data_IF_139265035862
#
_entry.id   IF_139265035862
#
_cell.length_a   1.000
_cell.length_b   1.000
_cell.length_c   1.000
_cell.angle_alpha   90.00
_cell.angle_beta   90.00
_cell.angle_gamma   90.00
#
_symmetry.space_group_name_H-M   'P 1'
#
loop_
_entity.id
_entity.type
_entity.pdbx_description
1 polymer ?
#
# COMPACT_ATOMS: atom_id res chain seq x y z
N UNK A 1 -6.52 8.91 -63.18
CA UNK A 1 -7.72 8.84 -62.46
C UNK A 1 -8.36 7.35 -62.18
N UNK A 2 -8.65 7.03 -63.27
CA UNK A 2 -8.75 5.39 -63.73
C UNK A 2 -7.65 4.46 -63.57
N UNK A 3 -6.42 4.63 -63.83
CA UNK A 3 -5.20 3.59 -63.55
C UNK A 3 -5.48 3.17 -62.12
N UNK A 4 -5.19 4.11 -60.84
CA UNK A 4 -4.94 3.80 -59.77
C UNK A 4 -6.14 3.59 -58.72
N UNK A 5 -7.62 3.82 -59.64
CA UNK A 5 -8.62 2.91 -58.62
C UNK A 5 -8.47 1.15 -58.96
N UNK A 6 -7.79 0.40 -60.50
CA UNK A 6 -7.39 -0.92 -60.99
C UNK A 6 -6.69 -0.85 -59.70
N UNK A 7 -5.51 -0.66 -59.64
CA UNK A 7 -4.42 -0.86 -58.69
C UNK A 7 -4.71 -1.46 -57.17
N UNK A 8 -5.69 -0.35 -56.81
CA UNK A 8 -6.29 -0.58 -55.48
C UNK A 8 -6.79 -1.55 -55.29
N UNK A 9 -7.97 -1.59 -56.54
CA UNK A 9 -8.88 -3.12 -57.07
C UNK A 9 -8.44 -4.49 -56.89
N UNK A 10 -7.10 -4.67 -57.42
CA UNK A 10 -6.45 -5.76 -58.06
C UNK A 10 -5.25 -5.95 -56.60
N UNK A 11 -5.33 -5.47 -55.34
CA UNK A 11 -4.09 -5.01 -54.48
C UNK A 11 -5.18 -5.39 -52.99
N UNK A 12 -6.22 -4.84 -53.10
CA UNK A 12 -7.88 -5.31 -52.10
C UNK A 12 -8.15 -7.21 -52.27
N UNK A 13 -8.08 -7.09 -53.65
CA UNK A 13 -8.49 -8.77 -54.02
C UNK A 13 -7.28 -9.82 -53.90
N UNK A 14 -6.06 -9.45 -53.78
CA UNK A 14 -4.97 -10.23 -53.66
C UNK A 14 -5.28 -10.41 -51.86
N UNK A 15 -4.77 -9.50 -51.40
CA UNK A 15 -5.46 -9.41 -49.91
C UNK A 15 -6.61 -10.39 -49.30
N UNK A 16 -7.25 -10.24 -49.99
CA UNK A 16 -8.56 -11.26 -49.44
C UNK A 16 -8.09 -12.49 -50.24
N UNK A 17 -7.85 -12.55 -50.91
CA UNK A 17 -7.55 -14.19 -51.56
C UNK A 17 -6.40 -14.96 -50.58
N UNK A 18 -5.01 -13.72 -49.87
CA UNK A 18 -4.40 -14.15 -48.97
C UNK A 18 -4.79 -14.74 -47.19
N UNK A 19 -6.70 -14.29 -46.92
CA UNK A 19 -7.36 -14.19 -45.97
C UNK A 19 -7.56 -16.04 -46.19
N UNK A 20 -8.10 -16.18 -47.03
CA UNK A 20 -9.19 -17.64 -47.10
C UNK A 20 -7.87 -18.89 -47.05
N UNK A 21 -6.92 -18.89 -47.47
CA UNK A 21 -6.17 -19.92 -47.56
C UNK A 21 -5.29 -20.30 -45.87
N UNK A 22 -5.66 -20.31 -44.84
CA UNK A 22 -5.50 -20.27 -43.46
C UNK A 22 -6.16 -21.21 -42.54
N UNK A 23 -6.76 -22.38 -42.67
CA UNK A 23 -7.38 -23.52 -41.96
C UNK A 23 -7.35 -24.53 -42.53
N UNK A 24 -6.46 -25.54 -42.75
CA UNK A 24 -6.01 -26.95 -42.80
C UNK A 24 -4.84 -27.40 -42.05
N UNK A 25 -4.65 -27.58 -40.73
CA UNK A 25 -3.66 -28.67 -40.36
C UNK A 25 -4.40 -29.72 -39.95
N UNK A 26 -4.11 -30.60 -40.60
CA UNK A 26 -4.05 -31.99 -39.80
C UNK A 26 -3.51 -32.45 -39.02
N UNK A 27 -3.67 -31.65 -37.53
CA UNK A 27 -3.18 -32.31 -36.38
C UNK A 27 -3.40 -33.58 -35.77
N UNK A 28 -2.85 -34.88 -35.59
CA UNK A 28 -2.65 -36.11 -35.63
C UNK A 28 -3.38 -36.06 -34.00
N UNK A 29 -4.38 -36.16 -34.11
CA UNK A 29 -5.39 -37.04 -32.84
C UNK A 29 -4.49 -37.37 -31.34
N UNK A 30 -4.60 -37.07 -30.32
CA UNK A 30 -3.54 -37.52 -29.47
C UNK A 30 -3.82 -38.48 -28.56
N UNK A 31 -3.26 -39.46 -29.11
CA UNK A 31 -3.30 -40.69 -28.26
C UNK A 31 -3.42 -40.94 -26.74
N UNK A 32 -4.73 -41.31 -26.03
CA UNK A 32 -4.87 -41.08 -24.52
C UNK A 32 -3.94 -41.39 -24.18
N UNK A 33 -3.01 -40.63 -23.22
CA UNK A 33 -1.77 -40.73 -22.53
C UNK A 33 -2.18 -41.37 -21.11
N UNK A 34 -2.52 -42.75 -20.51
CA UNK A 34 -2.72 -43.41 -19.73
C UNK A 34 -2.42 -42.19 -18.30
N UNK A 35 -3.52 -41.99 -17.84
CA UNK A 35 -3.33 -41.05 -16.30
C UNK A 35 -2.43 -42.39 -15.25
N UNK A 36 -1.40 -41.60 -14.75
CA UNK A 36 -0.69 -42.47 -13.71
C UNK A 36 -1.68 -42.68 -12.63
N UNK A 37 -1.83 -44.07 -12.02
CA UNK A 37 -2.33 -44.46 -11.07
C UNK A 37 -2.11 -43.66 -9.91
N UNK A 38 -2.95 -43.46 -8.78
CA UNK A 38 -2.77 -42.14 -7.80
C UNK A 38 -1.96 -42.73 -6.92
N UNK A 39 -0.91 -42.09 -6.13
CA UNK A 39 0.05 -42.53 -5.20
C UNK A 39 -0.60 -43.35 -4.59
N UNK A 40 -0.12 -44.74 -3.90
CA UNK A 40 -0.78 -45.32 -2.85
C UNK A 40 -0.18 -44.87 -1.44
N UNK A 41 -1.24 -44.07 -0.74
CA UNK A 41 -0.94 -43.35 0.64
C UNK A 41 0.34 -43.92 1.62
N UNK A 42 1.57 -43.77 1.48
CA UNK A 42 2.54 -44.39 2.68
C UNK A 42 2.02 -43.90 4.40
N UNK A 43 1.70 -45.04 5.37
CA UNK A 43 1.18 -44.70 6.28
C UNK A 43 1.95 -43.50 6.86
N UNK A 44 1.48 -42.50 7.54
CA UNK A 44 1.56 -41.61 8.22
C UNK A 44 1.71 -41.92 9.63
N UNK A 45 3.05 -42.14 9.99
CA UNK A 45 3.12 -42.40 11.46
C UNK A 45 2.46 -41.13 12.24
N UNK A 46 1.55 -41.16 13.33
CA UNK A 46 1.49 -40.41 14.27
C UNK A 46 2.28 -38.86 14.72
N UNK A 47 1.84 -38.04 14.67
CA UNK A 47 3.10 -37.26 15.14
C UNK A 47 2.86 -37.25 16.60
N UNK A 48 4.45 -37.62 17.49
CA UNK A 48 4.63 -37.83 18.81
C UNK A 48 3.69 -36.56 19.76
N UNK A 49 3.46 -36.88 20.80
CA UNK A 49 2.68 -35.79 21.98
C UNK A 49 3.82 -34.93 22.28
N UNK A 50 3.85 -34.00 21.64
CA UNK A 50 4.34 -32.75 22.18
C UNK A 50 3.97 -32.24 24.12
N UNK A 51 5.02 -32.24 24.94
CA UNK A 51 4.18 -31.95 25.96
C UNK A 51 4.35 -30.50 26.12
N UNK A 52 3.40 -29.60 27.16
CA UNK A 52 2.99 -28.60 26.95
C UNK A 52 4.00 -27.76 27.96
N UNK A 53 4.52 -27.07 26.77
CA UNK A 53 5.81 -25.79 27.32
C UNK A 53 5.37 -24.93 29.03
N UNK A 54 5.88 -25.12 29.61
CA UNK A 54 5.33 -24.40 31.11
C UNK A 54 4.67 -22.60 30.78
N UNK A 55 3.82 -22.40 31.27
CA UNK A 55 3.63 -20.78 31.08
C UNK A 55 4.69 -20.11 31.59
N UNK A 56 5.03 -18.83 30.90
CA UNK A 56 5.69 -17.88 31.43
C UNK A 56 5.04 -16.98 32.50
N UNK A 57 5.56 -16.95 33.63
CA UNK A 57 4.86 -16.31 35.30
C UNK A 57 5.56 -14.96 34.58
N UNK A 58 4.79 -14.30 34.80
CA UNK A 58 4.66 -12.04 34.35
C UNK A 58 5.97 -12.21 35.70
N UNK A 59 6.78 -10.97 35.45
CA UNK A 59 7.72 -10.62 36.16
C UNK A 59 6.90 -9.73 37.16
N UNK A 60 6.71 -9.70 38.46
CA UNK A 60 6.64 -8.81 39.70
C UNK A 60 6.72 -7.32 39.01
N UNK A 61 6.06 -6.42 39.01
CA UNK A 61 5.57 -5.12 39.57
C UNK A 61 6.62 -4.71 40.49
N UNK A 62 8.34 -4.00 40.36
CA UNK A 62 8.88 -3.49 41.01
C UNK A 62 8.25 -1.75 40.90
N UNK A 63 8.07 -1.61 41.89
CA UNK A 63 7.54 0.19 42.12
C UNK A 63 8.65 0.84 43.01
N UNK A 64 9.53 1.49 42.47
CA UNK A 64 10.45 2.98 43.03
C UNK A 64 9.73 3.63 43.35
N UNK A 65 9.47 4.06 44.95
CA UNK A 65 8.98 4.79 45.72
C UNK A 65 10.26 5.40 45.50
N UNK A 66 10.52 6.73 45.37
CA UNK A 66 11.89 7.98 45.47
C UNK A 66 10.78 9.08 45.99
N UNK A 67 10.78 9.66 47.48
CA UNK A 67 10.78 11.40 47.65
C UNK A 67 12.01 11.33 47.66
N UNK A 68 12.69 12.48 47.04
CA UNK A 68 13.73 13.35 47.12
C UNK A 68 13.34 14.98 47.46
N UNK A 69 12.73 15.60 48.49
CA UNK A 69 12.92 16.59 48.97
C UNK A 69 14.33 17.45 48.98
N UNK A 70 14.36 18.55 48.02
CA UNK A 70 15.71 19.02 48.00
C UNK A 70 15.42 20.40 47.52
N UNK A 71 15.45 21.65 48.40
CA UNK A 71 15.48 22.89 48.08
C UNK A 71 16.80 23.64 47.59
N UNK A 72 16.77 24.08 46.37
CA UNK A 72 18.06 24.73 46.41
C UNK A 72 17.39 25.94 45.46
N UNK A 73 17.57 27.25 46.69
CA UNK A 73 17.64 28.86 46.85
C UNK A 73 18.54 28.94 45.47
N UNK A 74 18.15 29.08 44.40
CA UNK A 74 18.64 29.99 43.22
C UNK A 74 17.97 31.14 43.02
N UNK A 75 18.19 32.16 43.33
CA UNK A 75 17.69 33.36 42.74
C UNK A 75 18.42 34.03 41.79
N UNK A 76 18.28 33.74 40.25
CA UNK A 76 18.54 34.43 39.27
C UNK A 76 17.54 35.59 38.78
N UNK A 77 18.40 36.78 38.59
CA UNK A 77 17.84 37.80 38.07
C UNK A 77 17.81 37.61 36.76
N UNK A 78 16.55 37.72 36.07
CA UNK A 78 16.15 37.87 35.01
C UNK A 78 15.80 39.37 34.47
N UNK A 79 17.17 39.83 34.19
CA UNK A 79 17.25 41.35 33.94
C UNK A 79 16.28 41.23 32.28
N UNK A 80 15.18 41.97 32.92
CA UNK A 80 14.23 42.16 31.77
C UNK A 80 14.65 43.22 30.38
N UNK A 81 15.52 42.85 29.58
CA UNK A 81 15.68 43.69 28.55
C UNK A 81 15.75 42.59 27.23
N UNK A 82 15.14 42.38 27.09
CA UNK A 82 13.99 41.92 25.54
C UNK A 82 13.04 41.31 25.63
N UNK A 83 12.10 42.50 25.35
CA UNK A 83 10.43 42.58 25.04
C UNK A 83 10.44 43.12 24.17
N UNK A 84 11.02 43.06 22.40
CA UNK A 84 10.82 43.76 21.27
C UNK A 84 11.14 43.22 19.99
N UNK A 85 9.81 42.08 19.79
CA UNK A 85 9.79 41.78 18.24
C UNK A 85 8.51 41.02 18.53
N UNK A 86 7.63 41.22 18.67
CA UNK A 86 6.54 40.79 18.24
C UNK A 86 5.55 41.67 17.25
N UNK A 87 6.38 42.00 15.71
CA UNK A 87 5.48 42.00 14.37
C UNK A 87 6.62 41.69 13.34
N UNK A 88 6.07 40.55 12.61
CA UNK A 88 7.06 40.50 11.05
C UNK A 88 7.76 39.75 11.43
N UNK A 89 7.49 38.35 11.35
CA UNK A 89 8.38 37.27 10.99
C UNK A 89 7.48 36.58 9.81
N UNK A 90 7.18 37.41 8.76
CA UNK A 90 7.29 36.42 7.64
C UNK A 90 8.46 36.08 7.26
N UNK A 91 9.66 34.92 8.30
CA UNK A 91 10.30 34.76 7.72
C UNK A 91 10.41 34.00 6.55
N UNK A 92 11.02 33.95 6.02
CA UNK A 92 11.18 32.93 4.79
C UNK A 92 11.96 31.67 5.57
N UNK A 93 10.42 31.18 5.96
CA UNK A 93 11.18 29.53 6.79
C UNK A 93 12.02 28.80 5.46
N UNK A 94 13.69 28.42 6.30
CA UNK A 94 14.46 28.03 5.03
C UNK A 94 14.48 26.72 5.54
N UNK A 95 13.72 25.61 4.75
CA UNK A 95 13.77 24.24 5.18
C UNK A 95 15.40 23.84 4.85
N UNK A 96 15.80 22.65 5.57
CA UNK A 96 16.92 22.51 5.83
C UNK A 96 17.38 21.35 4.08
N UNK A 97 15.74 20.70 4.34
CA UNK A 97 15.76 20.03 3.35
C UNK A 97 14.46 20.24 2.15
N UNK A 98 15.20 20.22 0.63
CA UNK A 98 14.52 20.61 0.01
C UNK A 98 13.19 19.06 -0.49
N UNK A 99 11.81 19.61 -0.27
CA UNK A 99 11.26 18.30 -1.01
C UNK A 99 11.09 17.62 -2.20
N UNK A 100 11.32 16.33 -2.85
CA UNK A 100 11.34 16.28 -4.20
C UNK A 100 10.41 17.11 -5.49
N UNK A 101 11.52 17.43 -6.04
CA UNK A 101 10.82 17.55 -7.39
C UNK A 101 9.32 17.01 -7.93
N UNK A 102 9.04 15.79 -7.68
CA UNK A 102 8.16 15.32 -8.00
C UNK A 102 6.75 15.62 -7.22
N UNK A 103 7.24 15.89 -5.81
CA UNK A 103 6.08 16.73 -5.04
C UNK A 103 5.32 17.75 -5.47
N UNK A 104 6.09 18.42 -6.67
CA UNK A 104 6.05 20.02 -6.65
C UNK A 104 4.78 19.83 -7.87
N UNK A 105 3.92 18.86 -7.80
CA UNK A 105 2.51 18.74 -8.21
C UNK A 105 1.45 19.08 -6.56
N UNK A 106 2.04 18.71 -5.80
CA UNK A 106 1.18 18.94 -4.44
C UNK A 106 1.21 20.56 -4.54
N UNK A 107 0.13 21.04 -3.85
CA UNK A 107 -0.49 22.21 -3.98
C UNK A 107 -0.22 23.09 -2.40
N UNK A 108 0.41 24.17 -1.98
CA UNK A 108 1.14 24.84 -0.22
C UNK A 108 1.75 23.18 0.34
N UNK A 109 2.30 22.64 -0.09
CA UNK A 109 3.32 21.64 0.37
C UNK A 109 3.59 21.91 1.32
N UNK A 110 4.13 22.95 1.89
CA UNK A 110 5.16 23.41 2.91
C UNK A 110 4.43 23.97 4.25
N UNK A 111 3.56 24.63 3.66
CA UNK A 111 2.27 24.89 4.37
C UNK A 111 1.52 24.09 4.87
N UNK A 112 0.98 23.17 4.24
CA UNK A 112 0.35 21.94 5.04
C UNK A 112 1.26 20.76 5.47
N UNK A 113 2.07 20.30 4.95
CA UNK A 113 3.36 19.23 5.12
C UNK A 113 4.25 20.29 6.88
N UNK A 114 4.34 21.21 6.56
CA UNK A 114 6.08 21.95 6.91
C UNK A 114 7.06 21.38 6.18
N UNK A 115 8.33 21.37 7.05
CA UNK A 115 9.78 21.64 6.18
C UNK A 115 10.08 19.65 6.30
N UNK A 116 10.55 19.46 4.88
CA UNK A 116 11.10 18.00 4.64
C UNK A 116 12.06 17.82 5.53
N UNK A 117 11.86 16.56 6.70
CA UNK A 117 12.91 15.70 8.06
C UNK A 117 13.64 14.76 7.15
N UNK A 118 13.45 14.25 6.31
CA UNK A 118 14.30 13.16 5.58
C UNK A 118 14.05 13.84 3.63
N UNK A 119 15.39 12.94 3.10
CA UNK A 119 15.11 12.73 2.16
C UNK A 119 14.09 11.84 1.23
N UNK A 120 13.51 12.02 0.21
CA UNK A 120 12.33 11.05 -0.35
C UNK A 120 13.10 9.59 -0.81
N UNK A 121 11.92 8.69 -0.42
CA UNK A 121 12.38 7.35 -1.22
C UNK A 121 11.50 6.88 -2.04
N UNK A 122 11.47 6.17 -2.77
CA UNK A 122 10.97 5.68 -3.96
C UNK A 122 11.26 4.12 -4.19
N UNK A 123 10.67 3.49 -3.00
CA UNK A 123 10.92 1.82 -3.01
C UNK A 123 9.21 1.70 -3.14
N UNK A 124 9.13 0.29 -3.55
CA UNK A 124 8.14 0.18 -4.10
C UNK A 124 6.90 0.40 -3.01
N UNK A 125 5.34 0.52 -3.43
CA UNK A 125 4.48 0.56 -2.47
C UNK A 125 3.49 0.42 -3.36
N UNK A 126 2.93 -1.09 -2.64
CA UNK A 126 1.47 -1.54 -2.86
C UNK A 126 0.28 -1.16 -2.45
N UNK A 127 -0.87 -1.04 -2.91
CA UNK A 127 -2.31 -0.02 -2.85
C UNK A 127 -3.11 -0.75 -3.43
N UNK A 128 -4.28 -1.17 -2.60
CA UNK A 128 -5.88 -1.58 -2.67
C UNK A 128 -6.68 -0.56 -2.17
N UNK A 129 -7.67 -0.13 -2.40
CA UNK A 129 -8.91 0.60 -2.34
C UNK A 129 -9.96 -0.25 -2.52
N UNK A 130 -10.51 0.98 -1.67
CA UNK A 130 -12.26 -0.04 -1.19
C UNK A 130 -12.95 1.46 -1.11
N UNK A 131 -14.16 0.77 -1.02
CA UNK A 131 -15.67 1.86 -0.61
C UNK A 131 -15.66 2.12 -2.46
N UNK A 132 -16.66 3.29 -2.89
CA UNK A 132 -17.02 3.72 -4.29
C UNK A 132 -15.64 4.64 -5.25
N UNK A 133 -15.64 4.27 -5.99
CA UNK A 133 -14.55 4.67 -6.77
C UNK A 133 -15.01 6.30 -7.29
N UNK A 134 -14.72 7.09 -7.84
CA UNK A 134 -13.09 7.19 -8.33
C UNK A 134 -12.53 7.92 -7.08
N UNK A 135 -13.48 8.01 -5.88
CA UNK A 135 -12.70 9.02 -5.49
C UNK A 135 -12.20 7.68 -3.94
N UNK A 136 -12.28 7.10 -3.69
CA UNK A 136 -11.84 6.19 -2.79
C UNK A 136 -11.72 6.59 -1.42
N UNK A 137 -12.51 5.98 -0.38
CA UNK A 137 -12.86 6.74 1.36
C UNK A 137 -12.16 5.95 1.92
N UNK A 138 -11.66 4.87 1.62
CA UNK A 138 -10.28 3.55 2.44
C UNK A 138 -8.91 3.03 1.54
N UNK A 139 -8.05 2.74 2.35
CA UNK A 139 -6.72 1.87 1.68
C UNK A 139 -6.21 1.04 2.50
N UNK A 140 -5.47 0.42 1.76
CA UNK A 140 -4.53 -0.65 2.37
C UNK A 140 -3.27 0.16 1.40
N UNK A 141 -2.10 -0.14 2.33
CA UNK A 141 -0.75 0.54 1.09
C UNK A 141 0.29 -0.40 2.51
N UNK A 142 0.81 -1.06 1.43
CA UNK A 142 2.49 -1.93 1.69
C UNK A 142 3.60 -0.69 1.35
N UNK A 143 4.20 -0.70 2.28
CA UNK A 143 5.55 0.01 2.16
C UNK A 143 6.72 -1.23 2.32
N UNK A 144 7.13 -1.38 1.28
CA UNK A 144 8.21 -2.61 0.90
C UNK A 144 9.71 -2.51 1.86
N UNK A 145 10.12 -1.09 2.09
CA UNK A 145 10.99 -0.96 2.77
C UNK A 145 10.88 -1.06 3.93
N UNK A 146 9.73 -0.74 4.62
CA UNK A 146 9.08 -1.05 6.19
C UNK A 146 8.78 -2.38 6.50
N UNK A 147 8.36 -3.22 5.67
CA UNK A 147 7.58 -4.29 5.63
C UNK A 147 6.31 -4.20 6.56
N UNK A 148 5.71 -3.09 5.96
CA UNK A 148 4.80 -2.56 6.94
C UNK A 148 3.02 -2.60 6.04
N UNK A 149 2.12 -2.63 6.18
CA UNK A 149 0.54 -2.51 5.81
C UNK A 149 0.16 -1.37 6.76
N UNK A 150 -0.19 -0.22 5.86
CA UNK A 150 -1.14 0.94 6.51
C UNK A 150 -2.87 0.37 6.44
N UNK A 151 -3.22 0.78 7.09
CA UNK A 151 -4.65 0.75 6.63
C UNK A 151 -5.38 1.69 7.13
N UNK A 152 -6.41 2.42 6.14
CA UNK A 152 -7.15 3.79 6.05
C UNK A 152 -8.12 3.91 5.90
N UNK A 153 -8.63 4.15 7.44
CA UNK A 153 -10.39 4.08 7.73
C UNK A 153 -11.18 5.16 7.19
N UNK A 154 -12.11 5.18 6.70
CA UNK A 154 -13.16 6.19 6.41
C UNK A 154 -13.57 7.03 7.06
N UNK A 155 -13.44 7.16 8.48
CA UNK A 155 -13.46 8.26 9.58
C UNK A 155 -12.06 9.13 9.47
N UNK A 156 -11.05 8.73 8.57
CA UNK A 156 -9.92 9.91 8.54
C UNK A 156 -8.64 9.22 9.10
N UNK A 157 -8.63 8.45 9.93
CA UNK A 157 -7.81 7.48 11.01
C UNK A 157 -7.11 6.96 10.05
N UNK A 158 -5.99 6.51 10.95
CA UNK A 158 -4.88 5.31 10.00
C UNK A 158 -4.21 4.33 11.27
N UNK A 159 -4.07 3.20 10.79
CA UNK A 159 -3.50 2.34 11.86
C UNK A 159 -2.36 1.29 10.88
N UNK A 160 -1.32 0.84 11.72
CA UNK A 160 -0.17 0.30 10.71
C UNK A 160 0.21 -1.35 11.66
N UNK A 161 0.20 -2.26 10.58
CA UNK A 161 0.37 -3.77 10.75
C UNK A 161 1.58 -4.32 10.25
N UNK A 162 2.09 -5.26 10.97
CA UNK A 162 3.44 -5.86 10.30
C UNK A 162 2.89 -6.51 9.09
N UNK A 163 3.54 -6.25 8.32
CA UNK A 163 3.54 -7.14 6.78
C UNK A 163 4.09 -9.09 7.16
N UNK A 164 3.62 -9.42 7.48
CA UNK A 164 3.84 -11.38 8.20
C UNK A 164 3.58 -12.05 7.39
N UNK A 165 3.29 -12.12 5.78
CA UNK A 165 2.95 -13.11 4.75
C UNK A 165 3.74 -13.52 4.48
N UNK A 166 4.53 -14.73 4.23
CA UNK A 166 5.27 -15.43 3.36
C UNK A 166 4.87 -16.28 2.18
N UNK A 167 5.93 -16.76 1.35
CA UNK A 167 5.43 -17.56 0.15
C UNK A 167 4.72 -18.83 1.01
N UNK A 168 4.98 -19.68 1.79
CA UNK A 168 3.79 -20.30 1.71
C UNK A 168 2.80 -20.15 2.81
N UNK A 169 2.42 -19.25 2.47
CA UNK A 169 1.48 -19.13 2.92
C UNK A 169 0.59 -18.60 1.83
N UNK A 170 -1.33 -18.92 1.81
CA UNK A 170 -1.78 -18.59 0.48
C UNK A 170 -2.27 -17.66 -0.13
N UNK A 171 -2.03 -17.14 -1.18
CA UNK A 171 -2.54 -15.91 -2.26
C UNK A 171 -3.82 -14.91 -1.58
N UNK A 172 -5.01 -15.61 -1.22
CA UNK A 172 -6.12 -15.10 -0.53
C UNK A 172 -6.42 -15.76 0.74
N UNK A 173 -6.48 -15.21 1.85
CA UNK A 173 -6.46 -15.32 3.03
C UNK A 173 -7.92 -15.91 3.43
N UNK A 174 -8.67 -15.37 2.74
CA UNK A 174 -10.21 -15.73 3.11
C UNK A 174 -11.09 -15.34 1.89
N UNK A 175 -12.16 -15.72 1.71
CA UNK A 175 -13.26 -14.75 0.80
C UNK A 175 -14.54 -14.96 1.51
N UNK A 176 -14.70 -13.32 2.00
CA UNK A 176 -15.81 -13.67 3.35
C UNK A 176 -17.36 -13.63 2.06
N UNK A 177 -17.08 -12.91 1.01
CA UNK A 177 -17.93 -12.23 0.14
C UNK A 177 -19.04 -13.86 -0.58
N UNK A 178 -18.11 -15.27 -0.37
CA UNK A 178 -18.36 -16.57 -1.00
C UNK A 178 -18.10 -16.38 -2.48
N UNK A 179 -18.40 -17.95 -2.79
CA UNK A 179 -18.59 -17.68 -4.64
C UNK A 179 -17.12 -18.90 -4.53
N UNK A 180 -16.38 -18.02 -6.05
CA UNK A 180 -15.08 -18.51 -6.42
C UNK A 180 -14.12 -17.72 -5.70
N UNK A 181 -13.10 -18.50 -5.40
CA UNK A 181 -12.05 -18.67 -4.66
C UNK A 181 -11.47 -16.94 -4.62
N UNK A 182 -11.38 -16.55 -5.71
CA UNK A 182 -10.76 -15.14 -5.93
C UNK A 182 -11.87 -14.75 -6.67
N UNK A 183 -12.86 -14.65 -6.49
CA UNK A 183 -14.13 -13.74 -7.16
C UNK A 183 -15.08 -13.43 -5.90
N UNK A 184 -15.56 -11.99 -6.23
CA UNK A 184 -15.18 -10.92 -6.38
C UNK A 184 -13.55 -10.43 -6.63
N UNK A 185 -12.92 -9.62 -7.21
CA UNK A 185 -11.76 -9.13 -6.18
C UNK A 185 -11.33 -8.88 -5.10
N UNK A 186 -10.11 -9.73 -4.19
CA UNK A 186 -9.73 -9.68 -3.16
C UNK A 186 -8.64 -9.40 -2.60
N UNK A 187 -7.95 -8.48 -1.33
CA UNK A 187 -6.90 -8.19 -0.73
C UNK A 187 -5.81 -9.79 -1.20
N UNK A 188 -4.66 -9.34 -1.67
CA UNK A 188 -3.68 -10.92 -1.70
C UNK A 188 -2.35 -10.48 -0.60
N UNK A 189 -1.95 -11.84 -0.48
CA UNK A 189 -1.07 -11.75 0.10
C UNK A 189 -1.22 -11.03 1.33
N UNK A 190 -0.18 -10.07 2.39
CA UNK A 190 -0.18 -9.41 3.21
C UNK A 190 -0.96 -8.42 3.51
N UNK A 191 -1.76 -7.78 2.17
CA UNK A 191 -3.22 -7.16 2.69
C UNK A 191 -4.18 -8.17 2.90
N UNK A 192 -4.51 -9.10 2.33
CA UNK A 192 -5.69 -10.02 2.70
C UNK A 192 -5.16 -10.84 3.91
N UNK A 193 -4.14 -11.08 4.29
CA UNK A 193 -4.04 -11.91 5.80
C UNK A 193 -4.04 -10.60 6.45
N UNK A 194 -3.88 -9.39 6.48
CA UNK A 194 -3.97 -8.64 7.49
C UNK A 194 -5.97 -7.83 7.33
N UNK A 195 -6.44 -7.83 5.94
CA UNK A 195 -8.24 -8.31 5.79
C UNK A 195 -8.84 -8.76 6.45
N UNK A 196 -8.13 -10.36 6.84
CA UNK A 196 -8.83 -11.20 7.15
C UNK A 196 -8.95 -11.78 8.37
N UNK A 197 -7.90 -11.19 9.43
CA UNK A 197 -7.71 -11.54 10.70
C UNK A 197 -7.29 -10.48 11.81
N UNK A 198 -7.54 -9.38 11.30
CA UNK A 198 -7.92 -8.22 12.13
C UNK A 198 -8.92 -8.45 12.48
N UNK A 199 -9.46 -7.93 13.42
CA UNK A 199 -11.10 -8.65 14.37
C UNK A 199 -11.74 -6.87 13.51
N UNK A 200 -13.17 -7.35 12.96
CA UNK A 200 -13.84 -6.22 12.49
C UNK A 200 -13.69 -5.45 10.97
N UNK A 201 -12.10 -5.74 10.88
CA UNK A 201 -11.80 -5.03 9.26
C UNK A 201 -12.61 -5.27 8.13
N UNK A 202 -12.82 -6.55 8.14
CA UNK A 202 -13.41 -6.81 6.88
C UNK A 202 -14.72 -5.72 6.84
N UNK A 203 -15.27 -5.83 7.59
CA UNK A 203 -17.10 -4.75 7.62
C UNK A 203 -16.67 -3.52 7.21
N UNK A 204 -15.20 -3.08 8.20
CA UNK A 204 -14.71 -1.40 7.88
C UNK A 204 -14.16 -1.39 6.46
N UNK A 205 -14.04 -2.21 6.07
CA UNK A 205 -13.57 -2.11 4.80
C UNK A 205 -14.04 -2.20 3.41
N UNK A 206 -14.90 -3.19 3.68
CA UNK A 206 -15.94 -3.96 2.34
C UNK A 206 -14.97 -4.37 1.60
N UNK A 207 -15.82 -3.86 0.27
CA UNK A 207 -15.21 -4.84 -0.80
C UNK A 207 -14.52 -4.20 -1.49
N UNK A 208 -13.44 -5.06 -2.37
CA UNK A 208 -12.41 -4.60 -3.35
C UNK A 208 -13.23 -4.22 -4.71
N UNK A 209 -13.28 -3.14 -5.26
CA UNK A 209 -14.02 -2.90 -6.37
C UNK A 209 -12.88 -2.79 -7.51
N UNK A 210 -11.44 -2.88 -6.54
CA UNK A 210 -10.24 -2.63 -8.20
C UNK A 210 -9.25 -3.74 -7.50
N UNK A 211 -8.36 -4.58 -8.28
CA UNK A 211 -6.95 -5.79 -7.74
C UNK A 211 -6.51 -4.36 -7.19
N UNK A 212 -5.07 -5.32 -5.98
CA UNK A 212 -4.43 -4.74 -5.55
C UNK A 212 -3.23 -4.34 -6.55
N UNK A 213 -2.34 -3.26 -6.54
CA UNK A 213 -1.40 -3.06 -7.43
C UNK A 213 0.13 -2.60 -6.57
N UNK A 214 0.78 -2.27 -7.72
CA UNK A 214 2.02 -0.97 -6.97
C UNK A 214 1.50 0.00 -7.81
N UNK A 215 1.78 0.85 -7.03
CA UNK A 215 2.06 2.89 -7.65
C UNK A 215 3.17 2.58 -9.03
N UNK A 216 2.70 2.96 -9.81
CA UNK A 216 3.74 2.15 -11.27
C UNK A 216 4.83 3.61 -11.11
N UNK A 217 4.95 4.85 -10.36
CA UNK A 217 6.07 5.54 -9.73
C UNK A 217 5.50 5.92 -8.41
N UNK A 218 6.47 6.14 -7.58
CA UNK A 218 6.64 6.10 -5.99
C UNK A 218 7.60 7.17 -5.56
N UNK A 219 7.11 8.32 -5.08
CA UNK A 219 7.60 9.60 -4.37
C UNK A 219 6.92 9.15 -2.55
N UNK A 220 8.02 9.15 -1.70
CA UNK A 220 7.43 8.71 0.03
C UNK A 220 8.52 9.72 0.58
N UNK A 221 8.01 10.88 0.89
CA UNK A 221 8.69 11.74 1.80
C UNK A 221 8.02 12.15 3.16
N UNK A 222 9.33 11.97 4.40
CA UNK A 222 8.43 12.47 5.75
C UNK A 222 8.95 13.97 5.77
N UNK A 223 7.61 14.71 6.37
CA UNK A 223 7.70 16.46 6.70
C UNK A 223 7.66 16.53 7.92
N UNK A 224 7.82 17.86 8.96
CA UNK A 224 7.34 17.84 10.08
C UNK A 224 5.88 17.15 10.49
N UNK A 225 4.77 17.42 9.61
CA UNK A 225 3.35 17.00 10.14
C UNK A 225 3.74 15.47 9.62
N UNK A 226 4.23 15.08 9.04
CA UNK A 226 3.28 13.40 8.68
C UNK A 226 4.85 13.12 7.69
N UNK A 227 3.64 12.13 6.57
CA UNK A 227 4.73 11.89 5.45
C UNK A 227 3.74 11.98 4.10
N UNK A 228 3.88 11.96 2.95
CA UNK A 228 3.69 12.23 1.55
C UNK A 228 4.01 11.31 1.06
N UNK A 229 2.51 10.64 0.39
CA UNK A 229 3.11 9.58 -0.83
C UNK A 229 2.38 10.36 -1.79
N UNK A 230 3.26 10.10 -3.02
CA UNK A 230 2.58 10.23 -4.25
C UNK A 230 3.11 8.93 -4.80
N UNK A 231 1.55 8.69 -5.14
CA UNK A 231 1.71 7.15 -6.01
C UNK A 231 0.97 7.50 -7.50
N UNK A 232 1.75 7.39 -8.75
CA UNK A 232 1.48 7.54 -9.82
C UNK A 232 0.62 6.68 -10.65
N UNK A 233 -0.14 7.07 -11.04
CA UNK A 233 -0.88 5.73 -11.81
C UNK A 233 -1.64 6.08 -13.17
N UNK A 234 -1.08 5.97 -14.33
CA UNK A 234 -1.36 6.48 -15.54
C UNK A 234 -1.24 7.69 -15.92
N UNK A 235 -2.29 8.60 -16.31
CA UNK A 235 -1.98 9.60 -16.15
C UNK A 235 -2.47 10.98 -14.80
N UNK A 236 -2.39 10.05 -14.12
CA UNK A 236 -3.24 10.70 -12.68
C UNK A 236 -1.89 10.60 -11.34
N UNK A 237 -2.19 10.94 -10.37
CA UNK A 237 -1.26 11.00 -9.22
C UNK A 237 -2.10 11.44 -7.90
N UNK A 238 -1.91 10.21 -7.64
CA UNK A 238 -2.58 10.18 -5.92
C UNK A 238 -2.16 10.55 -4.91
N UNK A 239 -2.22 12.11 -4.20
CA UNK A 239 -1.61 11.78 -2.78
C UNK A 239 -2.05 11.53 -2.35
N UNK A 240 -1.48 11.01 -0.69
CA UNK A 240 -1.78 10.64 0.27
C UNK A 240 -0.90 11.13 1.26
N UNK A 241 -1.74 11.71 2.19
CA UNK A 241 -0.83 12.35 3.66
C UNK A 241 -1.52 11.25 4.80
N UNK A 242 -0.29 11.11 5.76
CA UNK A 242 -0.58 10.06 6.38
C UNK A 242 0.36 10.69 7.90
N UNK A 243 -0.55 11.26 8.59
CA UNK A 243 -0.23 12.55 9.31
C UNK A 243 0.08 12.09 10.55
N UNK A 244 1.02 12.61 11.67
CA UNK A 244 1.45 12.64 13.11
C UNK A 244 0.41 12.25 14.14
N UNK A 245 -0.25 13.20 13.72
CA UNK A 245 -1.60 12.50 14.68
C UNK A 245 -2.53 11.52 14.34
N UNK A 246 -2.10 10.72 13.97
CA UNK A 246 -2.66 9.19 13.32
C UNK A 246 -4.12 9.69 12.41
N UNK A 247 -4.46 10.87 11.58
CA UNK A 247 -4.88 11.48 10.83
C UNK A 247 -4.41 11.06 8.97
N UNK A 248 -5.55 10.65 7.92
CA UNK A 248 -4.89 10.88 6.78
C UNK A 248 -6.14 11.22 5.95
N UNK A 249 -6.02 12.09 4.65
CA UNK A 249 -6.46 12.04 3.48
C UNK A 249 -5.55 11.89 2.13
N UNK A 250 -6.57 11.84 0.90
CA UNK A 250 -6.20 11.84 -0.54
C UNK A 250 -6.43 13.16 -1.38
N UNK A 251 -5.68 13.24 -2.33
CA UNK A 251 -5.89 13.91 -3.22
C UNK A 251 -5.74 13.33 -4.66
N UNK A 252 -6.93 13.52 -5.25
CA UNK A 252 -6.56 12.60 -7.14
C UNK A 252 -5.96 13.95 -7.92
N UNK A 253 -5.36 13.89 -8.28
CA UNK A 253 -4.73 15.31 -9.97
C UNK A 253 -4.49 14.31 -10.57
N UNK A 254 -4.68 15.36 -11.45
CA UNK A 254 -4.46 15.03 -13.04
C UNK A 254 -3.36 15.97 -13.85
#
# INVERSE_FOLDING_TARGET
MRKQFQLHRLGLLLLLLLLLAGCGGDDPTPTPTATPAPPTATPTTPPATVSPLPTPTPPAAVSPLITETGAVTGAQVITAEDVVSSAADNETRTCPIEPDLDLAGYQDLEQQMGCAVAAARFNPVGINEFGEGPEYDRFMLWFSEEQQIYVLFPDGRWEVHPDTWTEDQPTFTCNPLGGEEESPPLPRRGFGKVWCTVEGLIDIMGTVPREERLCQHTVVQRFELGRLLACYEDATIRYIRLLNDNTWDTILTR
#
